data_IF_863485565635
#
_entry.id   IF_863485565635
#
_cell.length_a   1.000
_cell.length_b   1.000
_cell.length_c   1.000
_cell.angle_alpha   90.00
_cell.angle_beta   90.00
_cell.angle_gamma   90.00
#
_symmetry.space_group_name_H-M   'P 1'
#
loop_
_entity.id
_entity.type
_entity.pdbx_description
1 polymer ?
#
# COMPACT_ATOMS: atom_id res chain seq x y z
N UNK A 1 -3.48 16.07 39.01
CA UNK A 1 -3.57 17.69 38.63
C UNK A 1 -3.80 17.16 37.09
N UNK A 2 -5.32 17.25 36.74
CA UNK A 2 -5.60 17.82 34.97
C UNK A 2 -5.11 19.28 34.84
N UNK A 3 -3.76 19.62 33.94
CA UNK A 3 -4.01 20.48 33.06
C UNK A 3 -5.26 20.60 31.99
N UNK A 4 -5.93 21.55 32.26
CA UNK A 4 -6.58 21.75 30.94
C UNK A 4 -6.04 22.87 29.79
N UNK A 5 -5.79 22.44 29.22
CA UNK A 5 -5.61 23.63 27.66
C UNK A 5 -6.29 24.02 27.25
N UNK A 6 -6.57 24.89 27.14
CA UNK A 6 -7.51 26.33 26.57
C UNK A 6 -6.31 26.38 25.27
N UNK A 7 -7.03 25.73 23.75
CA UNK A 7 -6.87 26.14 22.59
C UNK A 7 -7.76 27.25 22.47
N UNK A 8 -7.15 28.73 21.84
CA UNK A 8 -7.53 29.66 21.03
C UNK A 8 -8.46 29.40 19.98
N UNK A 9 -9.76 30.25 19.89
CA UNK A 9 -10.73 30.15 18.66
C UNK A 9 -9.96 30.40 17.75
N UNK A 10 -10.22 29.28 16.70
CA UNK A 10 -9.79 29.57 15.37
C UNK A 10 -8.11 28.62 15.05
N UNK A 11 -7.77 27.70 16.00
CA UNK A 11 -6.91 27.00 15.73
C UNK A 11 -7.42 25.70 14.48
N UNK A 12 -7.26 26.03 13.50
CA UNK A 12 -6.91 24.91 12.43
C UNK A 12 -6.45 23.63 12.91
N UNK A 13 -6.00 22.40 13.45
CA UNK A 13 -4.80 21.70 13.49
C UNK A 13 -4.04 21.73 11.90
N UNK A 14 -2.87 22.01 12.14
CA UNK A 14 -2.05 21.09 11.52
C UNK A 14 -2.45 20.07 10.55
N UNK A 15 -2.98 19.92 9.21
CA UNK A 15 -3.65 18.47 8.38
C UNK A 15 -2.39 17.44 8.78
N UNK A 16 -2.64 16.22 9.57
CA UNK A 16 -2.28 15.31 9.90
C UNK A 16 -1.00 15.17 8.90
N UNK A 17 -0.22 15.20 8.30
CA UNK A 17 0.28 14.98 7.81
C UNK A 17 1.32 13.67 7.89
N UNK A 18 0.90 12.36 7.27
CA UNK A 18 1.09 10.96 7.41
C UNK A 18 2.78 11.06 7.05
N UNK A 19 3.56 11.26 7.45
CA UNK A 19 5.16 11.07 7.54
C UNK A 19 5.94 9.57 7.92
N UNK A 20 5.18 8.99 6.83
CA UNK A 20 5.02 6.81 6.73
C UNK A 20 5.69 6.78 5.83
N UNK A 21 5.09 5.47 5.47
CA UNK A 21 5.52 4.45 4.09
C UNK A 21 4.62 3.92 3.42
N UNK A 22 4.43 4.78 2.41
CA UNK A 22 3.36 4.31 1.80
C UNK A 22 3.84 2.98 0.47
N UNK A 23 3.45 1.76 1.18
CA UNK A 23 3.29 0.34 0.22
C UNK A 23 2.93 0.10 -1.19
N UNK A 24 2.91 0.42 -2.34
CA UNK A 24 1.87 -0.52 -3.27
C UNK A 24 2.33 -1.59 -2.99
N UNK A 25 1.75 -2.78 -3.11
CA UNK A 25 1.49 -4.23 -2.93
C UNK A 25 0.62 -4.67 -4.28
N UNK A 26 1.28 -4.87 -5.22
CA UNK A 26 0.36 -5.70 -6.00
C UNK A 26 1.00 -6.65 -7.09
N UNK A 27 0.82 -7.10 -7.98
CA UNK A 27 1.61 -8.04 -9.23
C UNK A 27 1.94 -6.80 -10.50
N UNK A 28 1.68 -5.32 -10.67
CA UNK A 28 1.64 -4.75 -11.33
C UNK A 28 1.12 -5.21 -12.72
N UNK A 29 0.49 -6.66 -12.60
CA UNK A 29 0.26 -7.14 -14.36
C UNK A 29 -0.76 -6.03 -15.28
N UNK A 30 -2.02 -5.94 -13.85
CA UNK A 30 -3.11 -5.26 -14.92
C UNK A 30 -2.73 -3.43 -14.25
N UNK A 31 -1.89 -2.80 -13.95
CA UNK A 31 -1.56 -1.00 -13.42
C UNK A 31 -1.41 -0.43 -14.26
N UNK A 32 -1.58 -0.08 -14.43
CA UNK A 32 -0.82 1.79 -15.61
C UNK A 32 -0.33 2.14 -15.44
N UNK A 33 0.32 2.94 -15.45
CA UNK A 33 1.49 3.80 -15.97
C UNK A 33 0.42 5.52 -14.91
N UNK A 34 -0.61 5.30 -15.46
CA UNK A 34 -1.87 6.66 -14.82
C UNK A 34 -1.65 6.17 -12.98
N UNK A 35 -2.25 4.96 -12.96
CA UNK A 35 -2.29 4.38 -11.94
C UNK A 35 -0.99 4.20 -10.43
N UNK A 36 0.00 4.37 -11.27
CA UNK A 36 1.46 4.42 -10.63
C UNK A 36 1.64 5.73 -10.58
N UNK A 37 1.02 6.59 -11.00
CA UNK A 37 1.50 8.55 -11.44
C UNK A 37 -0.34 8.71 -9.96
N UNK A 38 -0.87 8.25 -9.86
CA UNK A 38 -2.08 8.21 -9.12
C UNK A 38 -1.49 7.77 -7.74
N UNK A 39 -0.53 6.55 -7.21
CA UNK A 39 0.34 6.36 -6.23
C UNK A 39 1.11 7.15 -5.86
N UNK A 40 1.98 7.97 -6.69
CA UNK A 40 3.04 8.99 -6.56
C UNK A 40 2.66 10.48 -6.18
N UNK A 41 0.78 10.38 -6.73
CA UNK A 41 0.61 12.25 -6.60
C UNK A 41 -0.39 11.80 -4.66
N UNK A 42 -0.83 10.16 -4.88
CA UNK A 42 -0.81 9.86 -2.95
C UNK A 42 -0.32 10.10 -2.52
N UNK A 43 1.01 9.98 -2.40
CA UNK A 43 2.43 10.08 -2.06
C UNK A 43 2.78 11.92 -1.72
N UNK A 44 2.68 12.36 -2.79
CA UNK A 44 2.79 14.11 -2.25
C UNK A 44 1.30 14.57 -1.74
N UNK A 45 0.46 14.51 -2.23
CA UNK A 45 -1.11 14.89 -1.11
C UNK A 45 -0.84 14.91 0.39
N UNK A 46 -0.35 13.47 0.33
CA UNK A 46 -0.62 12.91 1.90
C UNK A 46 0.62 13.14 2.41
N UNK A 47 1.57 13.72 1.86
CA UNK A 47 3.08 14.11 2.30
C UNK A 47 3.84 12.91 3.19
N UNK A 48 3.57 11.63 2.60
CA UNK A 48 4.11 10.35 2.67
C UNK A 48 5.94 10.48 2.96
N UNK A 49 6.18 9.96 3.49
CA UNK A 49 7.75 10.44 3.54
C UNK A 49 8.64 8.77 2.21
N UNK A 50 7.75 8.36 1.81
CA UNK A 50 8.39 7.54 0.37
C UNK A 50 7.39 6.29 -0.14
N UNK A 51 7.65 5.98 -1.18
CA UNK A 51 7.00 5.24 -2.03
C UNK A 51 7.63 3.65 -2.18
N UNK A 52 7.09 2.79 -1.74
CA UNK A 52 7.56 1.64 -1.91
C UNK A 52 7.11 0.94 -3.11
N UNK A 53 6.98 0.15 -4.26
CA UNK A 53 6.24 -0.24 -5.24
C UNK A 53 7.20 -2.04 -4.84
N UNK A 54 6.02 -2.73 -4.39
CA UNK A 54 6.35 -3.90 -4.07
C UNK A 54 6.18 -4.95 -5.24
N UNK A 55 6.46 -5.41 -6.17
CA UNK A 55 6.13 -6.28 -7.62
C UNK A 55 6.05 -7.63 -6.61
N UNK A 56 5.05 -8.08 -6.70
CA UNK A 56 4.79 -9.66 -6.85
C UNK A 56 5.49 -10.76 -7.45
N UNK A 57 6.26 -11.81 -7.04
CA UNK A 57 7.00 -13.34 -7.62
C UNK A 57 6.00 -13.49 -8.34
N UNK A 58 6.09 -14.16 -9.59
CA UNK A 58 4.50 -15.16 -10.17
C UNK A 58 4.41 -16.58 -9.71
N UNK A 59 5.37 -17.03 -8.64
CA UNK A 59 4.53 -18.42 -7.31
C UNK A 59 3.53 -17.66 -6.58
N UNK A 60 3.88 -16.10 -6.00
CA UNK A 60 3.15 -15.63 -5.07
C UNK A 60 1.87 -15.03 -6.03
N UNK A 61 1.73 -14.35 -7.17
CA UNK A 61 0.40 -14.15 -7.73
C UNK A 61 -0.27 -15.38 -7.83
N UNK A 62 0.56 -16.54 -8.06
CA UNK A 62 -0.17 -17.63 -8.32
C UNK A 62 -0.84 -18.38 -7.62
N UNK A 63 -0.73 -17.99 -6.19
CA UNK A 63 -1.61 -18.60 -4.89
C UNK A 63 -2.34 -17.64 -4.58
N UNK A 64 -1.86 -16.54 -5.02
CA UNK A 64 -3.14 -15.25 -4.51
C UNK A 64 -4.11 -14.96 -5.51
N UNK A 65 -4.53 -15.02 -6.61
CA UNK A 65 -5.17 -15.09 -7.49
C UNK A 65 -5.68 -15.86 -8.94
N UNK A 66 -4.54 -17.11 -9.18
CA UNK A 66 -4.53 -18.00 -10.10
C UNK A 66 -4.02 -17.58 -11.31
N UNK A 67 -4.26 -16.05 -11.32
CA UNK A 67 -4.41 -15.64 -12.65
C UNK A 67 -2.43 -15.95 -12.90
N UNK A 68 -2.10 -16.32 -14.69
CA UNK A 68 -1.02 -15.81 -15.20
C UNK A 68 -0.44 -14.32 -15.02
N UNK A 69 0.99 -14.28 -14.46
CA UNK A 69 1.32 -13.03 -15.06
C UNK A 69 2.87 -12.93 -15.99
N UNK A 70 3.11 -11.56 -16.58
CA UNK A 70 4.44 -11.69 -17.13
C UNK A 70 5.16 -11.85 -16.13
N UNK A 71 6.22 -12.67 -16.36
CA UNK A 71 7.98 -12.57 -15.83
C UNK A 71 8.40 -11.94 -14.65
N UNK A 72 8.51 -12.09 -13.55
CA UNK A 72 9.00 -10.73 -12.60
C UNK A 72 9.69 -9.58 -13.15
N UNK A 73 10.85 -9.98 -13.58
CA UNK A 73 11.86 -9.43 -14.03
C UNK A 73 11.43 -8.02 -14.60
N UNK A 74 10.41 -8.62 -16.23
CA UNK A 74 9.68 -7.46 -16.98
C UNK A 74 9.33 -6.32 -16.18
N UNK A 75 8.60 -7.39 -15.38
CA UNK A 75 7.20 -6.12 -14.89
C UNK A 75 8.19 -5.19 -13.76
N UNK A 76 9.32 -5.62 -13.10
CA UNK A 76 10.06 -5.10 -12.08
C UNK A 76 11.00 -4.06 -12.90
N UNK A 77 11.82 -4.62 -14.09
CA UNK A 77 12.19 -3.33 -14.78
C UNK A 77 11.04 -2.72 -15.52
N UNK A 78 9.90 -2.70 -16.09
CA UNK A 78 9.25 -1.48 -16.15
C UNK A 78 8.63 -0.67 -15.36
N UNK A 79 8.38 -0.81 -13.84
CA UNK A 79 8.81 -0.43 -12.65
C UNK A 79 10.03 0.82 -12.45
N UNK A 80 10.92 0.04 -12.99
CA UNK A 80 12.30 0.92 -12.59
C UNK A 80 12.08 2.22 -13.85
N UNK A 81 11.97 1.82 -14.88
CA UNK A 81 11.71 2.56 -16.24
C UNK A 81 10.76 4.24 -15.89
N UNK A 82 9.48 3.47 -15.29
CA UNK A 82 8.29 4.66 -15.08
C UNK A 82 9.31 5.41 -13.64
N UNK A 83 9.62 4.93 -13.00
CA UNK A 83 10.19 5.71 -11.79
C UNK A 83 11.83 6.19 -12.13
N UNK A 84 12.21 6.43 -13.12
CA UNK A 84 13.23 6.73 -13.77
C UNK A 84 12.44 7.97 -14.69
N UNK A 85 11.73 7.56 -15.63
CA UNK A 85 10.98 9.06 -16.06
C UNK A 85 10.55 9.99 -15.24
N UNK A 86 10.14 9.96 -13.83
CA UNK A 86 9.03 10.54 -12.79
C UNK A 86 10.60 11.49 -11.99
N UNK A 87 11.55 10.79 -12.08
CA UNK A 87 13.07 11.33 -11.07
C UNK A 87 12.81 11.26 -9.67
N UNK A 88 11.57 10.54 -9.21
CA UNK A 88 11.22 11.05 -8.05
C UNK A 88 12.20 10.03 -7.21
N UNK A 89 12.73 10.50 -6.06
CA UNK A 89 13.85 10.26 -5.37
C UNK A 89 13.13 9.29 -4.17
N UNK A 90 11.67 9.43 -3.80
CA UNK A 90 10.91 9.33 -3.08
C UNK A 90 10.28 8.05 -3.25
N UNK A 91 10.67 7.37 -4.38
CA UNK A 91 10.21 6.07 -4.90
C UNK A 91 11.08 4.85 -4.88
N UNK A 92 11.20 4.07 -4.73
CA UNK A 92 11.45 2.63 -4.64
C UNK A 92 10.87 1.02 -4.86
N UNK A 93 11.63 0.72 -5.88
CA UNK A 93 11.25 -0.69 -6.16
C UNK A 93 11.71 -1.79 -5.82
N UNK A 94 10.78 -2.44 -4.50
CA UNK A 94 11.35 -3.17 -3.81
C UNK A 94 11.38 -4.79 -4.17
N UNK A 95 12.43 -5.31 -4.57
CA UNK A 95 12.92 -6.30 -5.33
C UNK A 95 13.24 -7.92 -4.38
N UNK A 96 12.28 -7.72 -2.78
CA UNK A 96 13.00 -8.71 -2.13
C UNK A 96 12.13 -10.17 -3.14
N UNK A 97 10.49 -10.21 -3.12
CA UNK A 97 10.20 -11.03 -3.26
C UNK A 97 10.94 -12.36 -4.66
N UNK A 98 11.10 -11.24 -5.55
CA UNK A 98 11.91 -11.75 -7.09
C UNK A 98 13.36 -12.23 -6.28
N UNK A 99 13.48 -11.78 -5.57
CA UNK A 99 14.93 -12.78 -4.94
C UNK A 99 14.71 -14.07 -4.14
N UNK A 100 13.97 -13.97 -3.68
CA UNK A 100 13.42 -15.63 -2.97
C UNK A 100 12.82 -17.15 -4.20
N UNK A 101 12.26 -16.21 -5.38
CA UNK A 101 12.41 -17.22 -6.53
C UNK A 101 11.37 -18.12 -6.28
N UNK A 102 10.12 -17.93 -4.98
CA UNK A 102 9.19 -18.79 -4.60
C UNK A 102 8.03 -17.87 -3.59
N UNK A 103 7.23 -18.88 -3.89
CA UNK A 103 6.12 -18.06 -3.08
C UNK A 103 6.33 -17.45 -1.64
N UNK A 104 5.99 -16.31 -1.82
CA UNK A 104 6.35 -15.42 -0.69
C UNK A 104 4.95 -15.01 0.42
N UNK A 105 4.91 -15.67 1.54
CA UNK A 105 3.38 -15.50 2.12
C UNK A 105 3.57 -13.97 2.43
N UNK A 106 2.49 -13.10 2.36
CA UNK A 106 1.78 -12.25 2.89
C UNK A 106 2.56 -11.24 3.90
N UNK A 107 2.47 -12.31 5.27
CA UNK A 107 3.23 -12.18 6.39
C UNK A 107 4.56 -12.04 6.47
N UNK A 108 5.15 -12.69 5.46
CA UNK A 108 6.61 -12.71 5.66
C UNK A 108 6.74 -11.15 4.63
N UNK A 109 6.23 -11.16 3.97
CA UNK A 109 6.87 -9.48 2.98
C UNK A 109 6.14 -8.25 3.83
N UNK A 110 5.30 -8.46 4.57
CA UNK A 110 5.22 -7.20 5.53
C UNK A 110 6.00 -7.14 6.75
N UNK A 111 6.62 -8.22 7.06
CA UNK A 111 8.14 -8.65 8.05
C UNK A 111 9.21 -7.72 7.68
N UNK A 112 9.07 -8.11 6.72
CA UNK A 112 10.71 -7.29 5.97
C UNK A 112 10.37 -6.17 5.62
N UNK A 113 8.93 -5.60 5.23
CA UNK A 113 8.62 -4.40 4.88
C UNK A 113 9.16 -3.74 6.04
N UNK A 114 8.13 -4.04 7.09
CA UNK A 114 8.22 -3.57 9.33
C UNK A 114 9.82 -2.84 9.29
N UNK A 115 11.05 -4.23 8.96
CA UNK A 115 12.22 -4.25 9.28
C UNK A 115 13.27 -2.93 8.36
N UNK A 116 12.71 -2.72 6.96
CA UNK A 116 13.44 -2.04 6.05
C UNK A 116 12.60 -0.51 6.42
N UNK A 117 11.37 -0.53 6.57
CA UNK A 117 11.25 0.71 6.17
C UNK A 117 10.87 1.70 7.75
N UNK A 118 10.23 2.70 7.79
CA UNK A 118 9.89 3.21 9.23
C UNK A 118 8.73 3.61 8.55
N UNK A 119 7.54 3.01 9.98
CA UNK A 119 6.41 3.46 10.66
C UNK A 119 5.87 5.04 10.41
N UNK A 120 4.53 4.99 9.98
CA UNK A 120 3.92 4.49 10.05
C UNK A 120 3.75 3.62 9.01
N UNK A 121 2.99 2.76 8.74
CA UNK A 121 3.02 1.90 7.24
C UNK A 121 1.47 1.61 6.88
N UNK A 122 1.78 1.88 5.27
CA UNK A 122 0.50 1.85 4.63
C UNK A 122 0.18 1.27 3.42
N UNK A 123 -0.91 0.34 3.15
CA UNK A 123 -0.97 -0.34 1.89
C UNK A 123 -1.78 0.02 1.06
N UNK A 124 -1.49 0.38 -0.16
CA UNK A 124 -1.92 0.93 -1.38
C UNK A 124 -2.42 -0.10 -1.96
N UNK A 125 -3.54 -0.65 -2.28
CA UNK A 125 -4.06 -1.82 -2.69
C UNK A 125 -5.04 -1.50 -3.72
N UNK A 126 -5.20 -2.60 -4.79
CA UNK A 126 -6.35 -2.83 -5.37
C UNK A 126 -7.30 -3.88 -4.33
N UNK A 127 -8.74 -3.66 -4.95
CA UNK A 127 -9.76 -4.07 -4.32
C UNK A 127 -9.98 -5.86 -4.19
N UNK A 128 -8.93 -6.56 -5.33
CA UNK A 128 -8.71 -7.97 -5.42
C UNK A 128 -7.98 -7.92 -4.34
N UNK A 129 -6.69 -7.49 -4.47
CA UNK A 129 -5.70 -7.66 -3.03
C UNK A 129 -5.82 -7.23 -1.70
N UNK A 130 -7.00 -6.47 -1.16
CA UNK A 130 -7.05 -6.65 -0.24
C UNK A 130 -8.40 -7.49 0.22
N UNK A 131 -9.12 -7.91 -0.54
CA UNK A 131 -9.83 -9.11 -0.59
C UNK A 131 -8.95 -10.64 -0.43
N UNK A 132 -8.13 -10.46 -1.07
CA UNK A 132 -7.06 -12.09 -1.23
C UNK A 132 -6.19 -11.45 0.34
N UNK A 133 -5.74 -10.42 0.49
CA UNK A 133 -5.34 -10.17 2.37
C UNK A 133 -6.20 -10.36 2.89
N UNK A 134 -7.04 -9.99 3.30
CA UNK A 134 -8.56 -10.06 4.53
C UNK A 134 -8.96 -12.20 4.55
N UNK A 135 -8.36 -12.33 3.43
CA UNK A 135 -8.56 -13.80 3.59
C UNK A 135 -7.40 -15.17 4.68
N UNK A 136 -6.30 -14.25 4.69
CA UNK A 136 -5.50 -14.74 5.16
C UNK A 136 -5.14 -14.53 6.63
N UNK A 137 -4.67 -15.88 7.68
CA UNK A 137 -5.28 -16.05 8.83
C UNK A 137 -4.22 -14.75 9.66
N UNK A 138 -3.36 -14.41 9.07
CA UNK A 138 -2.54 -13.16 9.65
C UNK A 138 -3.01 -11.71 9.40
N UNK A 139 -4.22 -11.58 8.81
CA UNK A 139 -4.93 -10.48 8.04
C UNK A 139 -5.11 -9.32 9.58
N UNK A 140 -5.34 -10.26 10.24
CA UNK A 140 -5.94 -9.81 11.55
C UNK A 140 -4.83 -9.07 12.42
N UNK A 141 -3.87 -10.33 12.73
CA UNK A 141 -2.68 -9.32 13.21
C UNK A 141 -2.16 -7.92 12.71
N UNK A 142 -1.71 -8.20 11.23
CA UNK A 142 -1.78 -6.90 10.22
C UNK A 142 -1.92 -5.97 10.47
N UNK A 143 -3.65 -5.98 10.42
CA UNK A 143 -4.78 -4.99 10.18
C UNK A 143 -4.48 -3.81 11.43
N UNK A 144 -3.68 -4.18 12.48
CA UNK A 144 -4.15 -3.34 13.81
C UNK A 144 -2.72 -2.61 13.69
N UNK A 145 -1.65 -2.85 12.88
CA UNK A 145 -0.34 -2.20 12.67
C UNK A 145 -0.24 -1.82 11.30
N UNK A 146 -1.20 -1.57 10.21
CA UNK A 146 -0.64 -0.75 9.00
C UNK A 146 -2.12 -0.04 9.26
N UNK A 147 -2.36 0.94 8.16
CA UNK A 147 -4.03 1.11 7.52
C UNK A 147 -3.76 1.14 5.95
N UNK A 148 -4.96 0.71 5.24
CA UNK A 148 -5.16 0.25 4.10
C UNK A 148 -5.86 1.67 3.28
N UNK A 149 -4.88 1.73 1.78
CA UNK A 149 -5.58 2.98 1.58
C UNK A 149 -6.00 1.69 -0.05
N UNK A 150 -7.24 2.22 -0.34
CA UNK A 150 -7.32 1.08 -2.07
C UNK A 150 -7.35 1.95 -2.73
N UNK A 151 -7.23 1.50 -3.87
CA UNK A 151 -7.49 2.22 -5.24
C UNK A 151 -8.96 2.76 -5.84
N UNK A 152 -9.95 1.61 -4.94
CA UNK A 152 -11.45 1.97 -5.11
C UNK A 152 -12.05 1.24 -4.15
N UNK A 153 -13.75 1.68 -4.01
CA UNK A 153 -14.16 0.57 -2.95
C UNK A 153 -14.47 -0.65 -3.72
N UNK A 154 -14.42 -1.47 -2.82
CA UNK A 154 -14.56 -3.13 -3.08
C UNK A 154 -16.12 -3.15 -3.40
N UNK A 155 -16.19 -4.05 -4.64
CA UNK A 155 -17.79 -4.70 -4.67
C UNK A 155 -18.54 -5.41 -3.81
N UNK A 156 -17.67 -6.27 -3.68
CA UNK A 156 -17.76 -6.94 -2.12
C UNK A 156 -17.16 -7.45 -1.53
N UNK A 157 -16.38 -6.55 -0.30
CA UNK A 157 -15.51 -6.21 0.50
C UNK A 157 -15.76 -7.99 1.32
N UNK A 158 -14.66 -8.44 2.00
CA UNK A 158 -14.25 -9.68 2.32
C UNK A 158 -15.03 -9.19 3.73
N UNK A 159 -16.10 -10.39 4.49
CA UNK A 159 -16.30 -9.64 6.03
C UNK A 159 -15.28 -9.57 6.89
N UNK A 160 -13.82 -9.67 6.88
CA UNK A 160 -13.13 -9.31 7.88
C UNK A 160 -12.70 -8.10 7.42
N UNK A 161 -12.46 -7.47 5.80
CA UNK A 161 -12.44 -6.17 5.53
C UNK A 161 -13.27 -5.24 5.81
N UNK A 162 -14.55 -5.72 5.87
CA UNK A 162 -15.63 -4.82 6.59
C UNK A 162 -15.71 -4.54 8.41
N UNK A 163 -15.42 -5.91 8.94
CA UNK A 163 -15.40 -6.03 10.51
C UNK A 163 -14.34 -4.53 10.86
N UNK A 164 -12.65 -4.44 9.52
CA UNK A 164 -12.35 -3.36 10.24
C UNK A 164 -12.17 -2.09 9.54
N UNK A 165 -13.34 -1.88 8.91
CA UNK A 165 -13.43 -1.07 8.12
C UNK A 165 -13.03 0.24 8.55
N UNK A 166 -12.93 0.63 9.98
CA UNK A 166 -12.41 2.27 10.41
C UNK A 166 -11.20 1.84 9.83
N UNK A 167 -10.27 0.83 9.57
CA UNK A 167 -8.82 0.83 9.44
C UNK A 167 -8.15 0.74 7.62
N UNK A 168 -9.36 1.05 6.73
CA UNK A 168 -9.27 1.01 5.60
C UNK A 168 -10.62 2.35 5.10
N UNK A 169 -9.70 3.04 4.07
CA UNK A 169 -10.48 3.91 3.23
C UNK A 169 -9.59 4.11 1.37
N UNK A 170 -10.41 4.49 0.82
CA UNK A 170 -10.37 4.52 -0.65
C UNK A 170 -9.54 5.72 -0.92
N UNK A 171 -8.81 5.92 -1.81
CA UNK A 171 -7.77 7.14 -2.30
C UNK A 171 -8.85 7.99 -3.01
N UNK A 172 -9.95 8.07 -3.34
CA UNK A 172 -10.76 9.01 -3.68
C UNK A 172 -11.74 9.28 -2.95
N UNK A 173 -11.58 8.87 -1.73
CA UNK A 173 -12.33 9.34 -0.33
C UNK A 173 -12.24 11.07 -0.10
N UNK A 174 -11.39 11.96 -0.31
CA UNK A 174 -10.31 12.89 0.56
C UNK A 174 -10.75 14.12 -0.90
N UNK A 175 -12.00 13.55 -1.34
CA UNK A 175 -12.65 15.26 -2.03
C UNK A 175 -13.56 15.78 -1.87
N UNK A 176 -14.33 15.39 -1.16
CA UNK A 176 -15.34 15.61 -0.41
C UNK A 176 -15.63 15.42 1.22
N UNK A 177 -15.27 16.75 1.46
CA UNK A 177 -15.28 17.59 3.09
C UNK A 177 -15.30 18.78 3.13
#
# INVERSE_FOLDING_TARGET
MRNNIQVPFGYEPPAEREKGTLVFYDSFEEITEEELDQALALLERRSFAQLVLYPLHEETVRRMSRKPVTPYYKREDALHDWRRSRGSSQVTVEGWDGKRKKYTPMDSALRFLAEKYPAPYFLYLTPEMANAFASFSSFEEWITRVRLILTEEPVQPHSRLTQFSHRWETAAAEGSR
#
